data_IF_547078907401
#
_entry.id   IF_547078907401
#
_cell.length_a   1.000
_cell.length_b   1.000
_cell.length_c   1.000
_cell.angle_alpha   90.00
_cell.angle_beta   90.00
_cell.angle_gamma   90.00
#
_symmetry.space_group_name_H-M   'P 1'
#
loop_
_entity.id
_entity.type
_entity.pdbx_description
1 polymer ?
#
# COMPACT_ATOMS: atom_id res chain seq x y z
N UNK A 1 10.95 -32.96 30.71
CA UNK A 1 9.94 -32.13 30.24
C UNK A 1 10.58 -30.47 29.76
N UNK A 2 11.38 -30.11 29.04
CA UNK A 2 11.95 -28.48 29.14
C UNK A 2 12.95 -29.00 27.56
N UNK A 3 12.47 -28.44 26.53
CA UNK A 3 13.23 -28.29 25.41
C UNK A 3 11.94 -27.11 24.29
N UNK A 4 11.19 -26.64 24.49
CA UNK A 4 10.38 -25.76 23.36
C UNK A 4 11.23 -24.56 24.06
N UNK A 5 11.82 -23.96 22.55
CA UNK A 5 12.77 -23.02 22.45
C UNK A 5 11.87 -21.54 22.64
N UNK A 6 11.83 -20.85 23.79
CA UNK A 6 10.96 -19.60 24.22
C UNK A 6 11.84 -18.42 23.12
N UNK A 7 11.42 -17.73 22.36
CA UNK A 7 12.07 -16.42 21.72
C UNK A 7 11.04 -15.55 22.32
N UNK A 8 11.82 -14.21 23.03
CA UNK A 8 10.87 -12.93 23.69
C UNK A 8 10.83 -12.05 22.75
N UNK A 9 9.62 -11.79 22.60
CA UNK A 9 9.56 -10.29 21.26
C UNK A 9 10.27 -9.50 21.83
N UNK A 10 10.88 -9.07 23.21
CA UNK A 10 11.85 -8.30 23.14
C UNK A 10 13.80 -8.75 22.57
N UNK A 11 13.52 -9.66 22.54
CA UNK A 11 14.84 -10.08 22.37
C UNK A 11 15.04 -10.61 20.61
N UNK A 12 13.87 -9.76 19.93
CA UNK A 12 13.52 -9.85 18.78
C UNK A 12 14.46 -9.31 17.95
N UNK A 13 15.47 -9.86 16.68
CA UNK A 13 16.54 -8.87 16.30
C UNK A 13 15.54 -8.07 15.39
N UNK A 14 14.52 -6.72 15.18
CA UNK A 14 13.81 -6.05 14.45
C UNK A 14 14.39 -5.33 13.45
N UNK A 15 14.01 -4.95 12.45
CA UNK A 15 15.15 -4.32 11.46
C UNK A 15 14.25 -2.36 11.85
N UNK A 16 15.42 -1.58 12.26
CA UNK A 16 15.22 -0.36 11.80
C UNK A 16 14.32 0.53 11.00
N UNK A 17 14.48 -0.17 9.84
CA UNK A 17 13.90 0.42 8.30
C UNK A 17 12.83 -0.54 7.60
N UNK A 18 12.17 -0.45 6.90
CA UNK A 18 11.72 -0.78 6.48
C UNK A 18 11.98 -1.49 4.78
N UNK A 19 11.99 -2.46 4.12
CA UNK A 19 12.45 -2.74 2.58
C UNK A 19 11.95 -1.67 1.75
N UNK A 20 12.33 -1.35 0.88
CA UNK A 20 12.01 -0.28 -0.17
C UNK A 20 11.16 -1.59 -0.95
N UNK A 21 11.03 -2.48 -1.47
CA UNK A 21 10.29 -3.32 -1.92
C UNK A 21 9.05 -3.46 -1.50
N UNK A 22 9.11 -3.40 -0.23
CA UNK A 22 7.46 -3.21 0.82
C UNK A 22 6.47 -2.55 0.77
N UNK A 23 7.54 -0.86 0.79
CA UNK A 23 6.99 0.07 0.60
C UNK A 23 6.23 0.46 -0.82
N UNK A 24 7.40 -0.16 -2.12
CA UNK A 24 6.60 0.07 -3.00
C UNK A 24 5.63 -1.18 -3.67
N UNK A 25 5.56 -2.27 -2.71
CA UNK A 25 4.55 -3.24 -3.01
C UNK A 25 3.15 -3.00 -2.55
N UNK A 26 3.24 -1.72 -1.68
CA UNK A 26 2.11 -0.97 -1.34
C UNK A 26 1.18 -0.43 -2.71
N UNK A 27 2.05 0.42 -3.01
CA UNK A 27 1.55 1.37 -4.16
C UNK A 27 0.60 0.68 -5.15
N UNK A 28 0.72 -0.20 -6.17
CA UNK A 28 -0.48 -0.83 -6.24
C UNK A 28 -1.81 -1.02 -5.77
N UNK A 29 -1.74 -0.97 -4.53
CA UNK A 29 -3.23 -1.51 -3.64
C UNK A 29 -3.82 -0.27 -3.55
N UNK A 30 -2.74 0.81 -3.12
CA UNK A 30 -3.28 2.02 -3.33
C UNK A 30 -4.21 3.08 -4.47
N UNK A 31 -3.23 2.43 -5.74
CA UNK A 31 -3.52 3.00 -6.74
C UNK A 31 -4.92 2.13 -7.23
N UNK A 32 -5.38 0.77 -6.82
CA UNK A 32 -6.60 -0.06 -6.96
C UNK A 32 -7.63 0.77 -6.06
N UNK A 33 -7.37 1.09 -4.73
CA UNK A 33 -8.60 1.46 -3.71
C UNK A 33 -8.80 2.81 -4.83
N UNK A 34 -8.25 3.37 -4.80
CA UNK A 34 -8.22 5.08 -5.35
C UNK A 34 -9.10 5.29 -6.55
N UNK A 35 -8.52 3.96 -7.98
CA UNK A 35 -9.25 3.55 -9.02
C UNK A 35 -10.68 3.58 -9.23
N UNK A 36 -11.19 2.70 -8.00
CA UNK A 36 -12.19 2.28 -7.90
C UNK A 36 -13.08 3.24 -6.89
N UNK A 37 -12.69 4.05 -6.05
CA UNK A 37 -13.78 5.28 -5.60
C UNK A 37 -14.81 6.28 -6.05
N UNK A 38 -14.63 6.23 -7.02
CA UNK A 38 -15.69 7.06 -8.32
C UNK A 38 -16.65 5.89 -8.06
N UNK A 39 -17.67 5.99 -7.52
CA UNK A 39 -18.79 4.48 -8.13
C UNK A 39 -19.58 4.69 -9.44
N UNK A 40 -19.60 6.11 -10.27
CA UNK A 40 -19.99 6.44 -11.56
C UNK A 40 -19.23 5.74 -12.53
N UNK A 41 -17.88 5.82 -12.21
CA UNK A 41 -16.84 5.42 -13.51
C UNK A 41 -16.15 4.00 -12.95
N UNK A 42 -16.60 3.53 -11.89
CA UNK A 42 -16.74 2.21 -11.59
C UNK A 42 -17.76 1.32 -12.23
N UNK A 43 -18.95 1.80 -12.18
CA UNK A 43 -20.54 1.46 -13.08
C UNK A 43 -19.95 1.11 -14.44
N UNK A 44 -19.38 2.45 -14.95
CA UNK A 44 -19.37 2.33 -16.24
C UNK A 44 -18.21 1.74 -16.83
N UNK A 45 -17.44 1.34 -15.76
CA UNK A 45 -16.06 0.52 -16.62
C UNK A 45 -16.65 -1.03 -16.57
N UNK A 46 -17.17 -1.96 -15.61
CA UNK A 46 -17.96 -2.88 -16.25
C UNK A 46 -19.73 -2.86 -16.85
N UNK A 47 -19.60 -1.97 -17.27
CA UNK A 47 -21.09 -1.61 -17.87
C UNK A 47 -20.49 -1.53 -19.66
N UNK A 48 -19.42 -0.74 -19.82
CA UNK A 48 -19.03 0.13 -21.37
C UNK A 48 -17.44 0.15 -21.17
N UNK A 49 -16.75 -0.51 -20.53
CA UNK A 49 -15.66 -0.98 -20.26
C UNK A 49 -14.72 0.20 -20.37
N UNK A 50 -13.40 0.35 -20.13
CA UNK A 50 -12.74 1.55 -20.05
C UNK A 50 -11.87 2.35 -21.54
N UNK A 51 -12.47 3.68 -20.34
CA UNK A 51 -12.04 4.87 -21.39
C UNK A 51 -11.31 6.14 -21.28
N UNK A 52 -11.93 7.06 -21.85
CA UNK A 52 -10.38 8.05 -21.63
C UNK A 52 -10.39 8.46 -20.40
N UNK A 53 -11.55 9.08 -19.92
CA UNK A 53 -12.25 9.41 -18.34
C UNK A 53 -11.56 8.89 -17.62
N UNK A 54 -12.09 7.16 -17.70
CA UNK A 54 -10.76 6.04 -16.54
C UNK A 54 -9.23 6.47 -16.44
N UNK A 55 -9.04 6.69 -17.94
CA UNK A 55 -7.68 6.36 -17.86
C UNK A 55 -6.81 7.99 -17.41
N UNK A 56 -7.97 9.50 -17.62
CA UNK A 56 -7.58 10.83 -16.99
C UNK A 56 -7.39 10.17 -15.58
N UNK A 57 -8.40 9.66 -14.59
CA UNK A 57 -8.52 9.34 -13.32
C UNK A 57 -7.77 8.47 -12.78
N UNK A 58 -7.09 7.23 -13.43
CA UNK A 58 -6.11 6.55 -13.38
C UNK A 58 -4.64 7.30 -13.35
N UNK A 59 -4.49 8.25 -13.71
CA UNK A 59 -3.24 8.74 -14.09
C UNK A 59 -3.70 9.98 -12.56
N UNK A 60 -4.50 10.49 -12.27
CA UNK A 60 -4.31 11.46 -10.99
C UNK A 60 -4.06 10.60 -9.97
N UNK A 61 -4.88 9.45 -10.25
CA UNK A 61 -4.51 8.58 -8.90
C UNK A 61 -3.00 7.92 -8.66
N UNK A 62 -2.69 7.93 -10.02
CA UNK A 62 -1.06 7.24 -9.80
C UNK A 62 -0.51 8.06 -9.36
N UNK A 63 -0.55 9.83 -9.61
CA UNK A 63 0.16 10.90 -9.04
C UNK A 63 0.09 11.01 -7.83
N UNK A 64 -1.14 10.97 -7.68
CA UNK A 64 -0.95 11.10 -5.65
C UNK A 64 -0.84 10.36 -5.02
N UNK A 65 -0.85 9.43 -4.98
CA UNK A 65 -0.81 7.63 -4.63
C UNK A 65 0.99 7.85 -4.45
N UNK A 66 1.40 7.93 -6.12
CA UNK A 66 3.10 8.15 -6.10
C UNK A 66 3.48 9.24 -4.92
N UNK A 67 3.53 10.44 -4.64
CA UNK A 67 3.59 11.42 -4.37
C UNK A 67 3.26 11.11 -2.77
N UNK A 68 2.40 10.59 -2.50
CA UNK A 68 2.17 10.20 -1.39
C UNK A 68 2.78 9.06 -0.40
N UNK A 69 3.17 8.31 -1.61
CA UNK A 69 3.87 7.07 -1.34
C UNK A 69 5.53 6.95 -1.03
N UNK A 70 6.03 8.45 -2.39
CA UNK A 70 7.49 8.76 -1.63
C UNK A 70 7.68 9.76 -0.36
N UNK A 71 6.57 10.11 0.17
CA UNK A 71 6.65 11.30 1.59
C UNK A 71 6.03 9.81 2.71
N UNK A 72 6.36 8.92 2.15
CA UNK A 72 5.51 8.17 3.25
C UNK A 72 4.31 8.31 3.82
N UNK A 73 3.83 8.87 3.30
CA UNK A 73 2.14 8.96 3.89
C UNK A 73 0.78 8.39 3.47
N UNK A 74 0.72 7.14 3.14
CA UNK A 74 0.35 6.18 2.59
C UNK A 74 0.14 4.66 3.48
N UNK A 75 -0.55 4.14 4.17
CA UNK A 75 -0.46 3.49 4.64
C UNK A 75 0.37 2.07 4.20
N UNK A 76 1.62 1.51 5.46
CA UNK A 76 2.17 0.14 4.93
C UNK A 76 3.51 1.06 3.49
N UNK A 77 3.58 2.27 3.44
CA UNK A 77 4.85 2.67 2.79
C UNK A 77 5.64 3.42 4.21
N UNK A 78 5.34 3.30 5.12
CA UNK A 78 6.22 3.60 6.04
C UNK A 78 7.70 3.35 6.46
N UNK A 79 8.91 4.37 6.52
CA UNK A 79 10.23 4.69 6.57
C UNK A 79 10.31 3.23 7.60
N UNK A 80 9.53 3.26 8.63
CA UNK A 80 9.83 2.42 9.85
C UNK A 80 8.70 1.22 10.36
N UNK A 81 9.15 -0.01 10.39
CA UNK A 81 8.63 -0.81 10.56
C UNK A 81 7.27 -0.88 12.23
N UNK A 82 5.86 -0.80 11.75
CA UNK A 82 5.19 -1.23 12.73
C UNK A 82 5.47 -2.16 13.65
N UNK A 83 6.09 -2.45 14.08
CA UNK A 83 6.45 -3.38 15.67
C UNK A 83 6.19 -2.70 16.80
N UNK A 84 5.24 -2.88 17.26
CA UNK A 84 5.05 -2.47 19.01
C UNK A 84 6.38 -2.78 19.77
N UNK A 85 7.12 -2.30 20.64
CA UNK A 85 7.91 -2.90 21.46
C UNK A 85 7.10 -2.90 22.74
#
# INVERSE_FOLDING_TARGET
MNDIPVELASARKIRERNKISYRLAHWPIWIWVGFIIPAPLTFDLFESGFDGRMAAWLGVVMLATGVAGLRGRLPGVEPRPYIIR
#
